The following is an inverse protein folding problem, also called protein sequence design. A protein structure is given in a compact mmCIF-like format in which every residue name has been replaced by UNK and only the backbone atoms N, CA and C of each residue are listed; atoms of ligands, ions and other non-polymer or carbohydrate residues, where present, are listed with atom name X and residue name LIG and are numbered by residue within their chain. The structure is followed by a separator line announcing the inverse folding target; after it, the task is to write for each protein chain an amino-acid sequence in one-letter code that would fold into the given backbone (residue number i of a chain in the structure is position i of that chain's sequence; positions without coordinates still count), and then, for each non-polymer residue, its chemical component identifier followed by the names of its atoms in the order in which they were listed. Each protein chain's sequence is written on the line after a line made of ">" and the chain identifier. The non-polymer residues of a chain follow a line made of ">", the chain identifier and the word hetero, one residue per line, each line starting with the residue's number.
data_IF_793299250551
#
_entry.id   IF_793299250551
#
_cell.length_a   1.000
_cell.length_b   1.000
_cell.length_c   1.000
_cell.angle_alpha   90.00
_cell.angle_beta   90.00
_cell.angle_gamma   90.00
#
_symmetry.space_group_name_H-M   'P 1'
#
loop_
_entity.id
_entity.type
_entity.pdbx_description
1 polymer ?
#
# COMPACT_ATOMS: atom_id res chain seq x y z
N UNK A 1 -7.61 49.43 -39.38
CA UNK A 1 -8.13 48.80 -38.64
C UNK A 1 -7.24 47.54 -38.09
N UNK A 2 -7.03 47.73 -37.02
CA UNK A 2 -5.36 46.73 -36.26
C UNK A 2 -5.80 46.24 -35.23
N UNK A 3 -5.87 44.72 -35.51
CA UNK A 3 -6.61 43.71 -34.72
C UNK A 3 -5.21 43.27 -33.93
N UNK A 4 -5.72 43.73 -32.46
CA UNK A 4 -4.72 43.21 -31.56
C UNK A 4 -5.31 41.86 -30.49
N UNK A 5 -4.18 40.86 -30.98
CA UNK A 5 -4.25 39.40 -31.05
C UNK A 5 -4.14 39.23 -29.23
N UNK A 6 -4.58 38.62 -28.65
CA UNK A 6 -5.22 38.99 -27.27
C UNK A 6 -4.39 37.35 -26.31
N UNK A 7 -2.92 37.26 -27.00
CA UNK A 7 -2.07 36.34 -26.26
C UNK A 7 -2.40 35.64 -24.61
N UNK A 8 -2.80 36.95 -24.59
CA UNK A 8 -2.94 36.60 -23.01
C UNK A 8 -3.83 35.66 -22.23
N UNK A 9 -4.46 35.27 -23.28
CA UNK A 9 -6.07 34.17 -22.58
C UNK A 9 -5.07 32.74 -22.92
N UNK A 10 -4.70 32.45 -24.05
CA UNK A 10 -4.10 31.62 -24.32
C UNK A 10 -3.34 30.79 -23.54
N UNK A 11 -2.12 31.41 -22.87
CA UNK A 11 -1.09 31.33 -22.17
C UNK A 11 -1.52 30.68 -20.58
N UNK A 12 -2.55 30.64 -19.89
CA UNK A 12 -3.50 31.12 -18.53
C UNK A 12 -4.01 29.25 -18.70
N UNK A 13 -4.96 29.39 -20.28
CA UNK A 13 -5.65 28.26 -20.22
C UNK A 13 -4.71 26.78 -20.00
N UNK A 14 -3.01 26.81 -21.18
CA UNK A 14 -2.73 26.17 -21.17
C UNK A 14 -1.73 25.55 -19.77
N UNK A 15 -1.60 26.47 -19.05
CA UNK A 15 -0.75 26.25 -18.01
C UNK A 15 -1.96 25.13 -16.75
N UNK A 16 -2.99 25.54 -16.57
CA UNK A 16 -4.28 25.24 -15.70
C UNK A 16 -4.53 23.91 -16.22
N UNK A 17 -4.22 23.18 -17.81
CA UNK A 17 -4.28 22.14 -18.16
C UNK A 17 -3.09 21.05 -17.89
N UNK A 18 -2.22 21.64 -17.92
CA UNK A 18 -0.38 20.99 -17.58
C UNK A 18 -0.41 20.85 -16.23
N UNK A 19 -1.06 21.72 -15.56
CA UNK A 19 -1.21 21.26 -13.53
C UNK A 19 -1.99 20.45 -13.10
N UNK A 20 -3.59 20.70 -14.03
CA UNK A 20 -4.74 19.70 -13.32
C UNK A 20 -3.96 18.31 -13.93
N UNK A 21 -3.56 17.96 -15.18
CA UNK A 21 -3.11 16.91 -15.53
C UNK A 21 -1.67 16.03 -15.00
N UNK A 22 -0.84 16.74 -14.23
CA UNK A 22 0.33 16.79 -12.96
C UNK A 22 -0.42 15.91 -12.04
N UNK A 23 -1.46 16.88 -12.08
CA UNK A 23 -2.11 16.80 -10.30
C UNK A 23 -2.91 15.11 -10.37
N UNK A 24 -3.30 15.27 -11.36
CA UNK A 24 -4.20 13.76 -11.51
C UNK A 24 -3.32 12.88 -11.65
N UNK A 25 -2.31 12.75 -12.19
CA UNK A 25 -1.50 11.49 -12.85
C UNK A 25 -0.91 11.25 -11.02
N UNK A 26 -0.17 11.95 -9.76
CA UNK A 26 0.08 11.97 -9.32
C UNK A 26 -0.65 11.55 -7.84
N UNK A 27 -2.02 11.54 -8.12
CA UNK A 27 -3.12 11.36 -6.77
C UNK A 27 -3.54 9.40 -7.73
N UNK A 28 -3.55 9.15 -9.22
CA UNK A 28 -3.43 8.39 -9.70
C UNK A 28 -2.69 6.68 -9.61
N UNK A 29 -1.24 7.49 -8.95
CA UNK A 29 0.20 6.78 -8.59
C UNK A 29 -0.22 6.61 -7.38
N UNK A 30 -0.45 7.59 -6.32
CA UNK A 30 -1.01 7.04 -4.74
C UNK A 30 -1.92 6.32 -4.38
N UNK A 31 -3.22 6.39 -5.84
CA UNK A 31 -4.22 5.76 -5.63
C UNK A 31 -3.49 3.89 -5.66
N UNK A 32 -2.79 4.22 -6.98
CA UNK A 32 -2.32 2.61 -7.42
C UNK A 32 -1.41 1.82 -6.26
N UNK A 33 -0.64 2.46 -5.42
CA UNK A 33 -0.35 2.02 -4.99
C UNK A 33 -0.85 1.86 -3.18
N UNK A 34 -1.89 2.58 -2.84
CA UNK A 34 -2.35 2.43 -1.92
C UNK A 34 -3.51 1.26 -1.93
N UNK A 35 -4.06 1.07 -3.30
CA UNK A 35 -5.23 -0.02 -3.58
C UNK A 35 -4.23 -1.47 -3.67
N UNK A 36 -2.96 -1.45 -4.11
CA UNK A 36 -2.30 -2.80 -4.43
C UNK A 36 -2.03 -2.97 -2.67
N UNK A 37 -1.56 -1.96 -1.10
CA UNK A 37 -1.36 -2.45 -0.64
C UNK A 37 -2.80 -2.76 0.04
N UNK A 38 -3.99 -1.99 0.09
CA UNK A 38 -5.15 -2.71 0.79
C UNK A 38 -5.61 -3.68 0.19
N UNK A 39 -5.03 -4.34 -1.02
CA UNK A 39 -5.50 -5.39 -1.35
C UNK A 39 -4.85 -6.50 -0.95
N UNK A 40 -3.30 -6.59 -0.86
CA UNK A 40 -2.49 -7.32 0.10
C UNK A 40 -2.85 -7.55 1.37
N UNK A 41 -3.17 -6.55 1.60
CA UNK A 41 -3.66 -6.24 3.31
C UNK A 41 -5.05 -7.26 3.78
N UNK A 42 -5.88 -7.27 3.11
CA UNK A 42 -7.04 -7.16 2.92
C UNK A 42 -7.11 -9.48 3.26
N UNK A 43 -7.42 -9.93 4.40
CA UNK A 43 -7.19 -11.78 4.86
C UNK A 43 -8.12 -12.70 4.07
N UNK A 44 -9.47 -11.70 3.45
CA UNK A 44 -10.21 -12.04 2.75
C UNK A 44 -9.61 -12.62 1.26
N UNK A 45 -9.08 -11.65 0.28
CA UNK A 45 -8.68 -11.86 -1.00
C UNK A 45 -9.39 -13.02 -1.18
N UNK A 46 -10.28 -13.42 -1.76
CA UNK A 46 -11.06 -14.31 -2.62
C UNK A 46 -9.64 -14.68 -3.47
N UNK A 47 -9.26 -16.45 -3.19
CA UNK A 47 -8.78 -17.31 -4.10
C UNK A 47 -9.30 -17.35 -5.66
N UNK A 48 -9.00 -16.51 -6.43
CA UNK A 48 -9.43 -16.93 -8.10
C UNK A 48 -8.42 -17.47 -8.06
N UNK A 49 -8.57 -18.92 -8.13
CA UNK A 49 -7.45 -20.00 -8.61
C UNK A 49 -7.89 -19.91 -9.56
N UNK A 50 -7.70 -19.74 -11.07
CA UNK A 50 -8.05 -20.49 -12.17
C UNK A 50 -8.52 -21.45 -12.08
N UNK A 51 -9.23 -22.19 -12.44
CA UNK A 51 -9.37 -23.82 -12.35
C UNK A 51 -7.74 -24.56 -13.67
N UNK A 52 -7.45 -25.23 -12.63
CA UNK A 52 -5.99 -25.66 -14.16
C UNK A 52 -6.59 -26.12 -15.43
N UNK A 53 -5.65 -25.16 -16.01
CA UNK A 53 -6.46 -25.83 -17.54
C UNK A 53 -5.88 -27.29 -17.38
N UNK A 54 -6.90 -28.01 -17.96
CA UNK A 54 -7.12 -29.56 -18.29
C UNK A 54 -5.51 -29.55 -19.56
N UNK A 55 -4.46 -30.36 -18.98
CA UNK A 55 -3.50 -30.96 -19.45
C UNK A 55 -3.34 -32.26 -18.58
N UNK A 56 -3.17 -32.92 -19.60
CA UNK A 56 -3.36 -34.80 -19.49
C UNK A 56 -2.87 -35.30 -18.12
N UNK A 57 -3.00 -36.63 -17.60
CA UNK A 57 -1.91 -37.82 -16.45
C UNK A 57 -1.38 -37.61 -15.57
N UNK A 58 -2.63 -37.67 -14.34
CA UNK A 58 -2.14 -38.57 -13.31
C UNK A 58 -0.49 -38.45 -12.67
N UNK A 59 -1.10 -38.07 -11.41
CA UNK A 59 -0.80 -38.42 -10.19
C UNK A 59 -1.49 -37.91 -8.79
N UNK A 60 -2.14 -39.03 -8.21
CA UNK A 60 -2.37 -38.80 -7.06
C UNK A 60 -1.55 -38.15 -5.75
N UNK A 61 -2.22 -36.61 -5.40
CA UNK A 61 -1.37 -36.38 -4.01
C UNK A 61 -2.29 -35.83 -3.21
N UNK A 62 -2.64 -36.54 -1.91
CA UNK A 62 -3.61 -35.96 -1.05
C UNK A 62 -4.39 -34.26 -0.91
N UNK A 63 -5.36 -34.03 -0.64
CA UNK A 63 -5.55 -33.15 -0.10
C UNK A 63 -4.87 -31.75 0.13
N UNK A 64 -4.72 -30.80 -0.69
CA UNK A 64 -4.90 -29.90 -0.33
C UNK A 64 -6.34 -28.73 -0.73
N UNK A 65 -7.24 -28.96 0.87
CA UNK A 65 -8.00 -28.27 1.34
C UNK A 65 -7.42 -27.25 2.28
N UNK A 66 -6.87 -26.44 1.29
CA UNK A 66 -6.88 -25.09 1.62
C UNK A 66 -7.51 -23.73 1.52
N UNK A 67 -8.13 -24.09 2.29
CA UNK A 67 -9.22 -22.68 2.54
C UNK A 67 -9.34 -21.84 3.79
N UNK A 68 -7.98 -22.14 4.23
CA UNK A 68 -7.68 -21.18 5.81
C UNK A 68 -7.26 -19.65 5.11
N UNK A 69 -7.89 -18.91 5.71
CA UNK A 69 -8.43 -17.93 5.42
C UNK A 69 -6.78 -17.03 6.05
N UNK A 70 -6.05 -16.58 5.10
CA UNK A 70 -4.60 -16.04 5.89
C UNK A 70 -5.24 -14.58 6.69
N UNK A 71 -3.34 -13.98 7.05
CA UNK A 71 -3.94 -12.76 8.25
C UNK A 71 -3.74 -11.99 7.51
N UNK A 72 -3.38 -11.59 6.00
CA UNK A 72 -3.01 -10.67 5.04
C UNK A 72 -1.84 -10.03 5.79
N UNK A 73 -1.28 -9.08 4.90
CA UNK A 73 -0.39 -8.40 5.06
C UNK A 73 0.14 -7.53 5.49
N UNK A 74 0.60 -7.28 6.99
CA UNK A 74 0.20 -6.19 7.91
C UNK A 74 0.54 -4.99 7.10
N UNK A 75 -0.11 -3.79 7.76
CA UNK A 75 0.75 -2.39 7.60
C UNK A 75 0.93 -2.33 8.77
N UNK A 76 2.85 -2.38 8.65
CA UNK A 76 2.99 -1.12 10.07
C UNK A 76 3.14 0.45 9.98
N UNK A 77 2.67 1.15 10.96
CA UNK A 77 2.62 2.65 11.33
C UNK A 77 2.84 3.29 12.39
N UNK A 78 3.45 4.21 12.33
CA UNK A 78 3.43 4.97 13.90
C UNK A 78 2.77 4.76 14.94
N UNK A 79 1.18 5.07 15.13
CA UNK A 79 0.67 5.41 15.80
C UNK A 79 -1.17 4.83 15.48
N UNK A 80 -2.37 5.38 16.43
CA UNK A 80 -3.46 5.47 16.72
C UNK A 80 -4.16 6.02 15.28
N UNK A 81 -4.02 7.43 14.50
CA UNK A 81 -4.48 7.96 13.85
C UNK A 81 -3.87 7.85 12.69
N UNK A 82 -2.66 6.94 12.16
CA UNK A 82 -2.63 6.43 10.77
C UNK A 82 -2.95 5.05 10.63
N UNK A 83 -3.14 4.51 11.78
CA UNK A 83 -4.47 3.47 11.44
C UNK A 83 -5.60 3.68 11.19
N UNK A 84 -6.11 4.92 11.79
CA UNK A 84 -7.56 5.40 11.55
C UNK A 84 -7.59 6.05 10.09
N UNK A 85 -6.41 6.65 9.50
CA UNK A 85 -6.43 6.95 8.27
C UNK A 85 -6.73 5.96 6.77
N UNK A 86 -5.92 4.55 7.67
CA UNK A 86 -5.97 3.51 6.50
C UNK A 86 -7.21 2.94 7.17
N UNK A 87 -7.59 2.53 7.68
CA UNK A 87 -9.21 2.13 7.67
C UNK A 87 -10.16 2.82 7.31
N UNK A 88 -9.92 4.27 6.96
CA UNK A 88 -11.00 5.06 6.50
C UNK A 88 -10.38 4.96 5.11
N UNK A 89 -9.79 4.50 4.17
CA UNK A 89 -9.04 4.29 2.74
C UNK A 89 -9.78 2.43 2.74
N UNK A 90 -10.39 1.85 3.49
CA UNK A 90 -10.84 0.23 3.48
C UNK A 90 -9.91 -0.29 3.47
N UNK A 91 -8.49 -0.38 4.70
CA UNK A 91 -7.61 -1.42 4.44
C UNK A 91 -8.20 -1.99 6.06
N UNK A 92 -8.45 -3.65 5.41
CA UNK A 92 -9.60 -4.60 6.37
C UNK A 92 -8.62 -5.45 7.21
N UNK A 93 -7.59 -5.72 6.87
CA UNK A 93 -6.55 -6.34 7.66
C UNK A 93 -5.27 -6.39 8.59
N UNK A 94 -4.60 -6.76 8.86
CA UNK A 94 -3.90 -6.32 10.28
C UNK A 94 -2.93 -5.21 9.86
N UNK A 95 -3.50 -4.08 10.55
CA UNK A 95 -2.32 -3.10 10.69
C UNK A 95 -1.65 -2.90 12.27
N UNK A 96 -0.35 -3.27 12.46
CA UNK A 96 0.26 -3.06 13.51
C UNK A 96 0.75 -1.55 13.83
N UNK A 97 0.77 -1.71 15.11
CA UNK A 97 1.79 -0.06 15.64
C UNK A 97 3.38 0.17 16.60
N UNK A 98 4.10 0.89 15.41
CA UNK A 98 5.49 0.85 16.39
C UNK A 98 5.21 1.44 17.83
N UNK A 99 4.58 2.39 17.90
CA UNK A 99 3.93 3.01 19.44
C UNK A 99 2.80 2.36 20.26
N UNK A 100 3.27 1.36 20.27
CA UNK A 100 2.56 0.61 21.44
C UNK A 100 2.87 0.21 22.80
N UNK A 101 3.95 0.71 23.11
CA UNK A 101 4.72 0.89 24.71
C UNK A 101 5.83 -0.59 24.54
N UNK A 102 5.98 -0.59 23.43
CA UNK A 102 7.51 -2.14 23.22
C UNK A 102 8.64 -1.97 22.85
N UNK A 103 9.59 -2.26 23.34
CA UNK A 103 11.01 -2.03 23.06
C UNK A 103 10.93 -2.40 21.45
N UNK A 104 12.16 -1.80 20.33
CA UNK A 104 11.70 -2.56 19.50
C UNK A 104 12.37 -3.74 19.15
N UNK A 105 13.13 -4.00 19.90
CA UNK A 105 13.31 -5.81 19.59
C UNK A 105 12.03 -6.85 20.30
N UNK A 106 11.04 -6.69 21.27
CA UNK A 106 10.07 -7.08 21.55
C UNK A 106 9.15 -7.01 20.21
N UNK A 107 8.89 -6.10 19.43
CA UNK A 107 8.19 -5.62 18.22
C UNK A 107 8.51 -6.49 17.33
N UNK A 108 10.17 -6.36 16.91
CA UNK A 108 10.43 -7.47 15.75
C UNK A 108 10.20 -8.67 16.05
N UNK A 109 9.90 -9.52 17.37
CA UNK A 109 10.14 -10.89 17.92
C UNK A 109 8.56 -11.08 17.43
N UNK A 110 7.48 -10.39 17.78
CA UNK A 110 6.70 -10.33 17.53
C UNK A 110 5.92 -10.75 16.30
N UNK A 111 6.47 -9.55 15.31
CA UNK A 111 6.17 -9.72 13.98
C UNK A 111 6.66 -10.47 13.01
N UNK A 112 7.88 -11.44 13.66
CA UNK A 112 8.56 -12.37 12.77
C UNK A 112 7.37 -13.62 13.49
N UNK A 113 7.16 -14.20 14.92
CA UNK A 113 6.34 -15.20 15.18
C UNK A 113 5.08 -15.17 14.71
N UNK A 114 4.32 -14.18 14.31
CA UNK A 114 2.69 -13.92 14.06
C UNK A 114 2.85 -13.80 12.13
N UNK A 115 3.84 -13.12 11.65
CA UNK A 115 3.47 -13.16 10.32
C UNK A 115 4.76 -13.52 9.30
N UNK A 116 5.96 -14.30 9.84
CA UNK A 116 6.84 -14.75 9.68
C UNK A 116 7.89 -13.82 8.32
N UNK A 117 8.00 -14.51 7.32
CA UNK A 117 9.26 -14.05 6.36
C UNK A 117 8.37 -13.81 5.21
N UNK A 118 7.86 -14.04 4.80
CA UNK A 118 6.80 -13.62 3.65
C UNK A 118 5.25 -14.10 3.89
N UNK A 119 4.63 -13.39 3.07
CA UNK A 119 3.15 -13.43 3.21
C UNK A 119 2.90 -14.51 2.57
N UNK A 120 2.04 -15.81 3.09
CA UNK A 120 1.71 -16.36 3.24
C UNK A 120 0.58 -17.03 1.83
N UNK A 121 -0.41 -15.66 1.94
CA UNK A 121 -1.57 -15.40 0.68
C UNK A 121 -0.86 -14.86 -1.00
N UNK A 122 0.43 -14.36 -0.94
CA UNK A 122 0.90 -13.74 -2.22
C UNK A 122 1.93 -14.39 -2.53
N UNK A 123 3.13 -14.69 -1.11
CA UNK A 123 4.10 -15.01 -1.47
C UNK A 123 5.35 -13.63 -1.39
N UNK A 124 4.45 -12.94 -1.34
CA UNK A 124 5.54 -11.36 -1.87
C UNK A 124 5.93 -11.09 0.22
N UNK A 125 6.16 -9.77 0.19
CA UNK A 125 6.73 -9.19 1.28
C UNK A 125 5.94 -9.38 2.60
N UNK A 126 6.44 -9.70 3.78
CA UNK A 126 5.53 -10.19 4.93
C UNK A 126 4.71 -8.73 5.97
N UNK A 127 5.52 -7.81 5.39
CA UNK A 127 5.15 -6.74 6.24
C UNK A 127 5.16 -5.65 4.88
N UNK A 128 4.53 -4.69 5.00
CA UNK A 128 4.07 -2.97 4.52
C UNK A 128 4.81 -2.18 5.70
N UNK A 129 5.84 -1.53 5.01
CA UNK A 129 6.43 -0.23 6.00
C UNK A 129 5.56 0.83 5.64
N UNK A 130 4.92 1.70 6.32
CA UNK A 130 4.70 2.90 6.23
C UNK A 130 4.73 3.96 7.44
N UNK A 131 5.74 4.37 7.64
CA UNK A 131 6.45 5.12 8.48
C UNK A 131 6.05 6.84 8.29
N UNK A 132 6.27 7.63 9.10
CA UNK A 132 6.02 9.12 8.53
C UNK A 132 6.95 10.15 7.74
N UNK A 133 6.93 10.90 6.92
CA UNK A 133 8.62 11.20 6.24
C UNK A 133 9.17 12.21 7.12
N UNK A 134 8.86 12.49 8.42
CA UNK A 134 9.68 13.21 9.22
C UNK A 134 10.91 12.97 9.60
N UNK A 135 11.72 13.19 10.62
CA UNK A 135 13.39 12.39 11.15
C UNK A 135 13.07 11.30 11.52
N UNK A 136 12.24 11.13 12.32
CA UNK A 136 11.81 10.12 13.40
C UNK A 136 11.23 9.58 12.70
N UNK A 137 10.59 9.05 11.94
CA UNK A 137 10.10 7.96 11.12
C UNK A 137 11.08 7.10 10.52
N UNK A 138 11.93 8.64 9.75
CA UNK A 138 12.63 7.71 8.79
C UNK A 138 14.07 7.22 9.86
N UNK A 139 14.26 7.65 11.19
CA UNK A 139 14.92 6.62 12.15
C UNK A 139 14.36 5.30 12.51
N UNK A 140 13.23 5.51 12.57
CA UNK A 140 12.20 4.03 13.09
C UNK A 140 12.21 2.95 11.87
N UNK A 141 11.82 3.39 10.65
CA UNK A 141 12.09 2.94 9.45
C UNK A 141 13.72 2.10 8.91
N UNK A 142 15.11 2.69 9.13
CA UNK A 142 15.76 2.11 9.28
C UNK A 142 16.53 0.91 9.99
N UNK A 143 16.07 1.37 11.26
CA UNK A 143 15.74 0.51 12.87
C UNK A 143 15.19 -1.28 12.40
N UNK A 144 14.05 -1.03 12.10
CA UNK A 144 13.33 -1.72 11.96
C UNK A 144 13.42 -2.46 10.30
N UNK A 145 13.84 -1.68 8.84
CA UNK A 145 14.33 -2.57 8.23
C UNK A 145 16.08 -3.83 8.85
N UNK A 146 16.64 -2.97 9.43
CA UNK A 146 17.92 -3.73 9.98
C UNK A 146 17.52 -4.59 10.56
N UNK A 147 16.74 -4.71 11.50
CA UNK A 147 16.60 -5.85 12.19
C UNK A 147 15.28 -6.68 11.42
N UNK A 148 14.55 -6.57 11.32
CA UNK A 148 13.46 -7.55 10.64
C UNK A 148 14.38 -7.97 9.26
N UNK A 149 14.99 -7.60 8.70
CA UNK A 149 15.81 -8.11 7.33
C UNK A 149 17.07 -9.23 8.29
N UNK A 150 17.66 -9.41 9.27
CA UNK A 150 17.79 -9.64 10.36
C UNK A 150 17.18 -11.51 10.96
N UNK A 151 16.42 -11.35 10.61
CA UNK A 151 15.18 -12.21 10.85
C UNK A 151 14.63 -12.81 9.19
N UNK A 152 15.36 -12.46 8.09
CA UNK A 152 14.80 -12.63 6.76
C UNK A 152 13.74 -12.38 6.70
N UNK A 153 13.04 -11.26 7.20
CA UNK A 153 11.69 -11.01 7.17
C UNK A 153 11.60 -10.03 5.66
N UNK A 154 10.74 -10.28 4.67
CA UNK A 154 11.14 -9.17 2.89
C UNK A 154 9.75 -7.96 4.01
N UNK A 155 10.52 -7.18 3.54
CA UNK A 155 9.30 -5.78 3.46
C UNK A 155 9.09 -5.43 2.60
N UNK A 156 8.00 -4.80 1.88
CA UNK A 156 8.10 -3.90 1.17
C UNK A 156 7.78 -1.77 1.13
N UNK A 157 8.52 -1.10 0.73
CA UNK A 157 8.31 0.24 1.40
C UNK A 157 7.55 0.97 -0.15
N UNK A 158 7.19 0.35 -0.80
CA UNK A 158 6.57 0.95 -2.18
C UNK A 158 5.43 2.18 -1.87
N UNK A 159 4.68 1.67 -1.14
CA UNK A 159 3.62 2.82 -0.63
C UNK A 159 4.02 3.98 0.26
N UNK A 160 5.08 3.93 0.80
CA UNK A 160 5.65 5.20 1.50
C UNK A 160 6.88 6.16 0.52
N UNK A 161 7.77 5.05 -0.41
CA UNK A 161 8.39 5.64 -1.66
C UNK A 161 7.26 6.62 -2.69
N UNK A 162 6.12 5.85 -2.75
CA UNK A 162 5.10 6.25 -3.91
C UNK A 162 4.47 7.70 -3.22
N UNK A 163 3.99 7.70 -2.18
CA UNK A 163 3.64 8.76 -1.45
C UNK A 163 4.57 9.80 -1.30
N UNK A 164 6.04 9.01 -0.56
CA UNK A 164 6.81 10.48 -0.41
C UNK A 164 7.15 11.09 -1.91
N UNK A 165 7.00 10.39 -3.30
CA UNK A 165 7.51 10.76 -4.58
C UNK A 165 6.09 11.75 -4.99
N UNK A 166 4.86 11.38 -4.64
CA UNK A 166 4.68 12.38 -5.49
C UNK A 166 2.64 12.99 -3.96
N UNK A 167 3.23 12.60 -3.05
CA UNK A 167 2.39 13.61 -1.67
C UNK A 167 2.97 14.09 -1.14
N UNK A 168 4.23 14.42 -1.12
CA UNK A 168 5.34 15.03 -0.44
C UNK A 168 4.92 16.64 -0.08
N UNK A 169 4.31 17.39 -0.92
CA UNK A 169 3.88 18.58 -0.33
C UNK A 169 2.28 18.71 0.10
N UNK A 170 1.91 17.44 0.06
CA UNK A 170 0.51 17.94 0.83
C UNK A 170 0.34 16.98 2.41
N UNK A 171 0.79 15.61 2.55
CA UNK A 171 1.30 15.32 3.43
C UNK A 171 2.43 15.11 4.06
N UNK A 172 2.73 15.18 5.48
CA UNK A 172 4.39 14.90 6.00
C UNK A 172 3.94 13.26 7.19
N UNK A 173 2.73 13.39 6.92
CA UNK A 173 2.47 12.13 8.32
C UNK A 173 1.11 11.54 7.65
N UNK A 174 1.31 10.18 8.00
CA UNK A 174 0.66 9.33 7.64
C UNK A 174 -0.97 8.99 7.52
N UNK A 175 -1.59 10.14 9.35
CA UNK A 175 -2.63 10.75 9.26
C UNK A 175 -3.11 11.67 8.82
N UNK A 176 -2.41 12.29 7.87
CA UNK A 176 -3.11 13.07 6.74
C UNK A 176 -3.96 12.69 5.55
N UNK A 177 -3.81 11.49 5.03
CA UNK A 177 -4.29 10.44 4.10
C UNK A 177 -5.67 10.92 4.61
N UNK A 178 -6.49 11.12 5.94
CA UNK A 178 -7.78 11.71 5.44
C UNK A 178 -8.32 12.67 5.50
N UNK A 179 -7.74 13.34 4.29
CA UNK A 179 -7.68 15.04 3.93
C UNK A 179 -8.20 14.53 2.19
N UNK A 180 -7.79 13.41 1.99
CA UNK A 180 -7.70 13.00 0.41
C UNK A 180 -8.41 11.31 0.35
N UNK A 181 -9.13 11.15 1.54
CA UNK A 181 -10.02 10.09 1.47
C UNK A 181 -10.50 9.64 0.40
N UNK A 182 -12.12 10.35 -0.02
CA UNK A 182 -12.82 10.42 -0.61
C UNK A 182 -12.51 10.38 -2.10
N UNK A 183 -11.58 11.02 -2.51
CA UNK A 183 -10.83 11.37 -4.02
C UNK A 183 -9.82 10.33 -4.23
N UNK A 184 -9.43 9.65 -3.11
CA UNK A 184 -8.50 8.39 -3.41
C UNK A 184 -9.18 6.90 -3.25
N UNK A 185 -9.97 6.68 -2.27
CA UNK A 185 -10.95 5.56 -2.59
C UNK A 185 -11.71 5.36 -3.83
N UNK A 186 -12.02 6.76 -4.69
CA UNK A 186 -12.76 6.69 -6.07
C UNK A 186 -11.96 6.19 -6.53
N UNK A 187 -10.47 6.01 -6.76
CA UNK A 187 -9.21 5.93 -7.71
C UNK A 187 -8.87 4.39 -7.47
N UNK A 188 -8.78 4.20 -6.08
CA UNK A 188 -8.44 3.03 -5.88
C UNK A 188 -9.36 1.78 -5.91
N UNK A 189 -10.75 2.36 -6.37
CA UNK A 189 -11.65 0.99 -6.38
C UNK A 189 -11.63 1.14 -7.51
N UNK A 190 -11.34 2.36 -8.53
CA UNK A 190 -11.09 1.56 -9.85
C UNK A 190 -10.55 0.56 -10.00
N UNK A 191 -8.97 1.00 -9.56
CA UNK A 191 -8.01 0.43 -9.46
C UNK A 191 -8.08 -1.34 -9.44
N UNK A 192 -8.82 -1.47 -8.18
CA UNK A 192 -9.10 -2.79 -7.86
C UNK A 192 -10.39 -3.93 -8.68
N UNK A 193 -10.73 -3.12 -9.30
CA UNK A 193 -11.96 -3.86 -10.03
C UNK A 193 -11.05 -4.15 -11.46
N UNK A 194 -9.96 -2.96 -11.82
CA UNK A 194 -9.02 -3.44 -13.03
C UNK A 194 -7.90 -4.06 -13.07
N UNK A 195 -7.37 -4.41 -11.50
CA UNK A 195 -6.37 -5.29 -11.49
C UNK A 195 -6.69 -5.92 -10.02
N UNK A 196 -7.11 -7.43 -10.15
CA UNK A 196 -7.85 -8.43 -9.23
C UNK A 196 -6.43 -8.57 -9.39
N UNK A 197 -5.38 -8.99 -7.87
CA UNK A 197 -4.62 -9.86 -7.95
C UNK A 197 -4.70 -11.52 -7.68
N UNK A 198 -4.03 -11.60 -9.23
CA UNK A 198 -3.84 -13.07 -9.24
C UNK A 198 -3.10 -13.73 -8.43
N UNK A 199 -2.97 -14.46 -7.66
CA UNK A 199 -1.97 -15.78 -7.40
C UNK A 199 -1.95 -16.75 -8.34
N UNK A 200 -0.59 -16.80 -8.61
CA UNK A 200 0.27 -17.04 -9.41
C UNK A 200 0.50 -19.14 -8.78
#
# INVERSE_FOLDING_TARGET
>A
MSLKNNKRGQKSLRNGRADSFEKEHRYVEVANALALARQRNNPNQQTQTNPPSKSHAGEESEGWVGGGAGIGCPVLVEGLKDERALRGLDFSGPIELVNRGWSMPKLCAYLYEKYGCQNKIDGGAAIILLMDWDRTGGKIQRELIRRLDAYGIEMSLEPRKTLGRFFSSEIKVVEGLRRFTDELLLLMDEYDVNHPITLE
#
